data_IF_119216818100
#
_entry.id   IF_119216818100
#
_cell.length_a   1.000
_cell.length_b   1.000
_cell.length_c   1.000
_cell.angle_alpha   90.00
_cell.angle_beta   90.00
_cell.angle_gamma   90.00
#
_symmetry.space_group_name_H-M   'P 1'
#
loop_
_entity.id
_entity.type
_entity.pdbx_description
1 polymer ?
#
# COMPACT_ATOMS: atom_id res chain seq x y z
N UNK A 1 10.92 -0.08 8.49
CA UNK A 1 11.57 0.02 9.83
C UNK A 1 13.04 0.08 9.61
N UNK A 2 13.98 -0.75 8.65
CA UNK A 2 15.38 -0.25 8.78
C UNK A 2 15.63 1.20 8.22
N UNK A 3 15.36 1.61 7.46
CA UNK A 3 15.82 3.06 7.40
C UNK A 3 15.47 4.36 7.91
N UNK A 4 14.47 3.64 8.86
CA UNK A 4 13.56 5.35 9.97
C UNK A 4 15.19 4.93 10.90
N UNK A 5 15.39 3.56 11.47
CA UNK A 5 16.47 3.35 12.21
C UNK A 5 17.75 3.89 12.10
N UNK A 6 18.00 3.87 10.86
CA UNK A 6 19.33 3.87 10.48
C UNK A 6 20.00 5.84 10.71
N UNK A 7 21.25 5.81 11.06
CA UNK A 7 21.98 6.99 11.01
C UNK A 7 21.55 7.76 9.23
N UNK A 8 21.63 9.34 10.17
CA UNK A 8 21.01 10.02 11.30
C UNK A 8 19.76 9.62 11.71
N UNK A 9 19.60 9.23 13.05
CA UNK A 9 18.65 9.09 13.72
C UNK A 9 17.47 9.74 14.51
N UNK A 10 16.28 10.14 13.76
CA UNK A 10 15.27 10.94 14.53
C UNK A 10 13.85 10.11 15.23
N UNK A 11 13.20 10.46 16.17
CA UNK A 11 12.50 9.54 16.62
C UNK A 11 11.26 10.40 15.98
N UNK A 12 11.10 11.62 15.71
CA UNK A 12 9.71 12.07 15.14
C UNK A 12 9.83 11.44 13.66
N UNK A 13 10.55 10.54 12.98
CA UNK A 13 9.67 9.33 11.69
C UNK A 13 10.00 8.09 12.38
N UNK A 14 9.66 8.12 13.17
CA UNK A 14 9.89 6.33 14.19
C UNK A 14 8.13 6.61 14.83
N UNK A 15 8.42 7.48 15.62
CA UNK A 15 7.23 7.20 16.58
C UNK A 15 5.62 7.33 16.06
N UNK A 16 5.46 7.71 14.42
CA UNK A 16 4.00 7.41 14.37
C UNK A 16 3.67 6.17 13.91
N UNK A 17 4.57 5.58 13.14
CA UNK A 17 4.44 4.42 12.77
C UNK A 17 5.07 2.70 13.61
N UNK A 18 5.58 2.93 14.80
CA UNK A 18 5.79 2.44 15.76
C UNK A 18 4.94 1.40 16.17
N UNK A 19 3.76 2.08 17.10
CA UNK A 19 2.71 1.25 17.67
C UNK A 19 2.05 0.84 16.12
N UNK A 20 1.32 1.22 15.09
CA UNK A 20 1.05 0.65 13.64
C UNK A 20 1.75 -0.79 13.53
N UNK A 21 2.86 -0.67 13.44
CA UNK A 21 3.83 -1.83 13.00
C UNK A 21 3.72 -2.84 13.96
N UNK A 22 3.93 -2.36 15.41
CA UNK A 22 3.56 -3.99 16.77
C UNK A 22 2.91 -4.20 16.77
N UNK A 23 1.30 -3.31 16.13
CA UNK A 23 0.30 -4.38 16.60
C UNK A 23 -0.57 -5.31 15.23
N UNK A 24 0.18 -4.62 13.88
CA UNK A 24 0.40 -5.47 12.92
C UNK A 24 1.21 -7.17 12.98
N UNK A 25 2.27 -6.84 13.93
CA UNK A 25 2.85 -8.25 14.03
C UNK A 25 2.31 -9.14 14.79
N UNK A 26 1.81 -8.48 16.04
CA UNK A 26 0.56 -9.09 17.10
C UNK A 26 -0.47 -10.09 16.10
N UNK A 27 -1.03 -9.34 15.08
CA UNK A 27 -2.48 -9.84 14.33
C UNK A 27 -1.59 -10.56 13.13
N UNK A 28 -0.55 -10.66 12.97
CA UNK A 28 -0.25 -11.75 11.94
C UNK A 28 0.58 -13.02 12.02
N UNK A 29 0.58 -13.43 13.63
CA UNK A 29 0.74 -14.16 14.26
C UNK A 29 -1.17 -15.48 14.28
N UNK A 30 -1.92 -14.59 14.20
CA UNK A 30 -3.41 -15.54 13.92
C UNK A 30 -3.18 -16.10 12.29
N UNK A 31 -2.27 -15.47 11.36
CA UNK A 31 -2.21 -16.14 9.58
C UNK A 31 -1.82 -17.73 10.23
N UNK A 32 -0.38 -17.31 10.99
CA UNK A 32 0.71 -18.30 10.81
C UNK A 32 -0.21 -20.14 11.59
N UNK A 33 -1.18 -19.26 12.38
CA UNK A 33 -1.90 -20.01 13.32
C UNK A 33 -2.89 -21.24 12.19
N UNK A 34 -3.62 -20.35 11.86
CA UNK A 34 -4.83 -20.80 10.64
C UNK A 34 -5.15 -19.88 10.03
N UNK A 35 -4.45 -19.94 8.92
CA UNK A 35 -4.75 -18.96 7.54
C UNK A 35 -5.89 -19.17 6.99
N UNK A 36 -6.89 -20.34 7.08
CA UNK A 36 -7.87 -20.63 6.29
C UNK A 36 -9.06 -20.35 7.12
N UNK A 37 -9.09 -20.36 8.65
CA UNK A 37 -10.27 -19.59 9.45
C UNK A 37 -10.33 -18.28 9.16
N UNK A 38 -8.85 -17.53 9.13
CA UNK A 38 -8.99 -16.01 9.04
C UNK A 38 -9.13 -15.54 7.74
N UNK A 39 -9.42 -16.30 6.51
CA UNK A 39 -9.24 -16.05 5.48
C UNK A 39 -10.06 -14.57 4.94
N UNK A 40 -10.95 -14.43 5.55
CA UNK A 40 -11.79 -13.04 5.70
C UNK A 40 -11.07 -11.94 6.41
N UNK A 41 -10.41 -12.38 7.22
CA UNK A 41 -9.92 -11.14 8.09
C UNK A 41 -8.46 -10.84 7.66
N UNK A 42 -7.57 -11.83 6.44
CA UNK A 42 -6.48 -11.31 6.49
C UNK A 42 -6.82 -10.42 4.62
N UNK A 43 -7.90 -10.09 4.34
CA UNK A 43 -8.16 -8.97 3.57
C UNK A 43 -7.72 -7.62 4.69
N UNK A 44 -8.52 -8.10 5.18
CA UNK A 44 -8.32 -6.37 6.23
C UNK A 44 -7.00 -6.57 6.75
N UNK A 45 -6.06 -7.29 7.19
CA UNK A 45 -5.23 -7.00 7.63
C UNK A 45 -4.19 -6.67 6.27
N UNK A 46 -4.24 -7.36 4.95
CA UNK A 46 -3.56 -7.09 3.94
C UNK A 46 -3.62 -5.36 3.78
N UNK A 47 -4.66 -4.90 3.90
CA UNK A 47 -5.27 -3.71 3.81
C UNK A 47 -4.28 -2.19 4.26
N UNK A 48 -4.44 -2.97 5.58
CA UNK A 48 -3.95 -2.18 6.45
C UNK A 48 -2.65 -2.06 6.63
N UNK A 49 -1.77 -3.67 6.46
CA UNK A 49 -0.56 -3.34 6.12
C UNK A 49 0.13 -2.69 4.98
N UNK A 50 -0.94 -3.00 4.09
CA UNK A 50 -0.53 -2.25 2.69
C UNK A 50 -0.48 -0.37 3.12
N UNK A 51 -1.56 0.23 3.92
CA UNK A 51 -1.17 1.51 4.52
C UNK A 51 -0.62 1.95 5.49
N UNK A 52 0.40 1.26 6.42
CA UNK A 52 1.30 1.26 7.38
C UNK A 52 2.42 1.31 6.33
N UNK A 53 2.73 0.20 5.87
CA UNK A 53 4.36 0.34 4.53
C UNK A 53 4.02 1.47 3.73
N UNK A 54 2.88 2.14 3.27
CA UNK A 54 3.18 3.44 2.52
C UNK A 54 3.34 4.70 2.95
N UNK A 55 2.65 4.41 4.51
CA UNK A 55 3.03 5.62 5.21
C UNK A 55 4.28 5.89 5.79
N UNK A 56 5.03 4.58 6.35
CA UNK A 56 6.49 3.85 6.64
C UNK A 56 7.38 4.41 5.22
N UNK A 57 7.04 3.99 3.74
CA UNK A 57 8.23 4.89 2.53
C UNK A 57 7.93 6.30 2.70
N UNK A 58 6.89 6.67 2.89
CA UNK A 58 6.71 7.92 2.79
C UNK A 58 7.90 9.03 3.93
N UNK A 59 7.62 8.38 5.43
CA UNK A 59 8.63 8.99 6.19
C UNK A 59 10.16 8.45 5.41
N UNK A 60 10.26 7.44 5.03
CA UNK A 60 11.85 7.36 4.87
C UNK A 60 12.34 8.42 4.00
N UNK A 61 11.39 8.32 2.86
CA UNK A 61 11.49 9.40 1.90
C UNK A 61 11.94 10.98 2.56
N UNK A 62 10.54 11.41 3.82
CA UNK A 62 11.22 12.43 3.86
C UNK A 62 12.03 12.52 5.11
N UNK A 63 12.79 11.60 5.74
CA UNK A 63 14.02 11.21 6.25
C UNK A 63 14.82 11.63 5.41
N UNK A 64 15.27 10.93 4.33
CA UNK A 64 16.35 11.07 3.20
C UNK A 64 16.54 12.46 2.74
N UNK A 65 15.21 13.23 2.50
CA UNK A 65 15.08 14.52 1.59
C UNK A 65 15.44 15.42 3.33
N UNK A 66 15.26 15.42 4.35
CA UNK A 66 15.57 16.40 5.08
C UNK A 66 16.76 16.31 6.15
N UNK A 67 17.75 15.02 6.15
CA UNK A 67 18.56 14.34 7.02
C UNK A 67 19.76 14.01 6.49
N UNK A 68 19.41 13.66 4.59
CA UNK A 68 20.56 13.12 4.56
C UNK A 68 21.25 13.84 3.27
N UNK A 69 19.82 14.44 2.06
CA UNK A 69 20.42 15.95 1.48
C UNK A 69 20.20 17.11 2.23
N UNK A 70 19.55 17.21 3.78
CA UNK A 70 19.82 18.49 3.92
C UNK A 70 18.69 19.52 2.90
N UNK A 71 17.41 19.35 2.95
CA UNK A 71 16.29 20.41 2.13
C UNK A 71 16.33 20.98 3.35
N UNK A 72 16.32 22.17 2.38
CA UNK A 72 16.02 23.35 3.90
C UNK A 72 14.65 23.91 3.44
N UNK A 73 13.68 24.05 4.29
CA UNK A 73 12.23 24.85 4.27
C UNK A 73 10.69 23.47 3.58
N UNK A 74 9.77 23.84 4.15
CA UNK A 74 8.57 22.71 4.25
C UNK A 74 8.04 22.39 2.85
N UNK A 75 9.04 23.59 1.62
CA UNK A 75 7.66 23.19 0.38
C UNK A 75 7.93 21.96 -0.10
N UNK A 76 8.68 21.23 -0.09
CA UNK A 76 9.37 19.74 -0.09
C UNK A 76 8.51 18.51 0.53
N UNK A 77 8.42 19.15 1.53
CA UNK A 77 7.84 17.77 2.51
C UNK A 77 5.93 18.32 2.08
N UNK A 78 5.43 19.10 1.53
CA UNK A 78 4.54 20.10 1.43
C UNK A 78 3.55 19.43 -0.17
N UNK A 79 4.38 19.30 -1.10
CA UNK A 79 4.47 18.59 -2.29
C UNK A 79 4.44 17.70 -2.57
N UNK A 80 5.77 16.73 -1.15
CA UNK A 80 5.51 15.31 -1.09
C UNK A 80 4.33 15.00 -0.14
N UNK A 81 3.63 15.80 0.42
CA UNK A 81 2.56 15.14 0.93
C UNK A 81 1.46 15.10 0.03
N UNK A 82 0.96 15.80 -0.51
CA UNK A 82 0.23 16.60 -1.40
C UNK A 82 -0.18 14.96 -2.76
N UNK A 83 1.30 14.72 -3.42
CA UNK A 83 1.69 13.76 -3.86
C UNK A 83 1.05 12.15 -3.34
N UNK A 84 2.19 11.88 -2.10
CA UNK A 84 1.24 11.10 -1.64
C UNK A 84 -0.16 10.95 -0.69
N UNK A 85 -0.58 11.78 -0.36
CA UNK A 85 -2.72 11.77 -0.28
C UNK A 85 -3.19 11.97 -1.85
N UNK A 86 -2.43 12.24 -2.61
CA UNK A 86 -3.28 11.73 -3.95
C UNK A 86 -3.12 10.39 -4.30
N UNK A 87 -2.30 10.11 -3.81
CA UNK A 87 -1.37 8.43 -4.89
C UNK A 87 -2.66 7.53 -3.73
N UNK A 88 -2.29 7.78 -2.58
CA UNK A 88 -3.86 7.17 -1.87
C UNK A 88 -5.29 7.06 -2.01
N UNK A 89 -5.71 8.18 -2.41
CA UNK A 89 -7.01 8.29 -3.01
C UNK A 89 -7.34 8.24 -4.31
N UNK A 90 -6.26 8.51 -5.10
CA UNK A 90 -6.26 7.90 -6.15
C UNK A 90 -6.79 6.16 -6.26
N UNK A 91 -5.74 5.38 -5.43
CA UNK A 91 -6.08 3.61 -5.54
C UNK A 91 -7.55 3.67 -4.94
N UNK A 92 -8.31 4.51 -4.16
CA UNK A 92 -9.49 4.34 -3.39
C UNK A 92 -10.49 4.78 -4.22
N UNK A 93 -10.28 5.75 -5.13
CA UNK A 93 -10.97 5.58 -6.23
C UNK A 93 -11.40 5.02 -7.00
N UNK A 94 -10.25 4.34 -6.99
CA UNK A 94 -9.75 3.54 -8.80
C UNK A 94 -10.57 2.44 -8.19
N UNK A 95 -9.82 1.45 -7.13
CA UNK A 95 -11.00 0.50 -6.78
C UNK A 95 -12.63 0.44 -6.58
N UNK A 96 -12.90 1.40 -6.44
CA UNK A 96 -14.38 1.55 -6.15
C UNK A 96 -14.82 1.76 -7.12
N UNK A 97 -14.24 2.23 -8.32
CA UNK A 97 -14.76 2.39 -10.28
C UNK A 97 -14.80 1.13 -10.59
N UNK A 98 -13.94 0.17 -10.60
CA UNK A 98 -13.31 -0.97 -10.96
C UNK A 98 -14.58 -2.39 -10.46
N UNK A 99 -14.84 -1.78 -8.81
CA UNK A 99 -15.37 -2.97 -7.95
C UNK A 99 -17.21 -2.55 -8.40
N UNK A 100 -17.54 -1.41 -8.58
CA UNK A 100 -19.02 -1.61 -9.18
C UNK A 100 -19.29 -1.62 -10.60
N UNK A 101 -18.39 -1.22 -11.57
CA UNK A 101 -18.51 -1.16 -13.01
C UNK A 101 -18.70 -2.66 -13.61
N UNK A 102 -18.66 -3.51 -12.62
CA UNK A 102 -18.60 -5.27 -12.85
C UNK A 102 -17.67 -5.63 -14.08
N UNK A 103 -16.03 -4.59 -13.88
CA UNK A 103 -15.19 -4.96 -15.16
C UNK A 103 -14.24 -5.71 -14.81
N UNK A 104 -14.39 -6.52 -13.62
CA UNK A 104 -13.65 -7.16 -12.98
C UNK A 104 -14.39 -8.68 -13.57
N UNK A 105 -15.48 -8.86 -13.84
CA UNK A 105 -15.98 -9.90 -13.92
C UNK A 105 -15.78 -9.61 -15.60
N UNK A 106 -16.07 -8.84 -16.30
CA UNK A 106 -15.78 -8.32 -18.01
C UNK A 106 -14.19 -9.16 -18.48
N UNK A 107 -12.92 -8.85 -17.73
CA UNK A 107 -11.70 -8.77 -17.60
C UNK A 107 -11.43 -10.29 -17.47
N UNK A 108 -12.18 -11.04 -16.15
CA UNK A 108 -11.53 -12.17 -16.15
C UNK A 108 -12.56 -12.95 -17.71
N UNK A 109 -13.39 -13.14 -17.85
CA UNK A 109 -14.19 -13.60 -19.23
C UNK A 109 -13.76 -13.51 -20.16
N UNK A 110 -13.29 -12.21 -20.31
CA UNK A 110 -12.10 -12.14 -22.22
C UNK A 110 -11.10 -12.11 -22.12
N UNK A 111 -10.38 -13.08 -21.10
CA UNK A 111 -8.95 -13.66 -21.28
C UNK A 111 -8.14 -12.82 -21.70
N UNK A 112 -7.94 -11.90 -21.42
CA UNK A 112 -6.80 -10.94 -22.82
C UNK A 112 -6.30 -9.62 -22.42
N UNK A 113 -5.13 -9.40 -22.58
CA UNK A 113 -4.44 -8.33 -22.58
C UNK A 113 -4.62 -7.19 -21.43
N UNK A 114 -4.05 -7.04 -20.08
CA UNK A 114 -3.59 -5.80 -19.63
C UNK A 114 -2.90 -4.62 -20.12
N UNK A 115 -3.64 -4.07 -21.03
CA UNK A 115 -3.71 -2.41 -21.39
C UNK A 115 -3.83 -1.87 -20.43
N UNK A 116 -2.72 -1.95 -19.46
CA UNK A 116 -3.28 -0.90 -18.02
C UNK A 116 -3.96 -0.04 -18.47
N UNK A 117 -5.28 0.31 -17.46
CA UNK A 117 -5.68 1.47 -18.47
C UNK A 117 -4.71 2.51 -17.59
N UNK A 118 -4.79 3.26 -19.09
CA UNK A 118 -4.11 4.40 -19.23
C UNK A 118 -3.89 5.60 -17.29
N UNK A 119 -5.10 5.89 -17.36
CA UNK A 119 -5.22 6.31 -15.97
C UNK A 119 -4.42 5.52 -14.93
N UNK A 120 -4.30 4.65 -14.48
CA UNK A 120 -3.53 3.83 -13.44
C UNK A 120 -2.17 3.62 -13.55
N UNK A 121 -1.89 3.67 -14.76
CA UNK A 121 -0.31 3.91 -15.47
C UNK A 121 -0.11 5.21 -15.42
N UNK A 122 -0.60 6.55 -15.90
CA UNK A 122 -0.17 8.05 -15.40
C UNK A 122 -0.28 7.99 -13.78
N UNK A 123 -1.24 8.09 -13.29
CA UNK A 123 -1.20 7.60 -11.79
C UNK A 123 0.15 7.38 -11.13
N UNK A 124 0.09 6.31 -11.08
CA UNK A 124 1.50 5.26 -11.02
C UNK A 124 2.64 6.26 -10.98
N UNK A 125 3.04 6.31 -12.34
CA UNK A 125 4.02 7.27 -12.94
C UNK A 125 3.75 8.45 -12.47
N UNK A 126 2.95 9.05 -12.49
CA UNK A 126 3.36 10.59 -11.79
C UNK A 126 3.35 11.10 -10.44
N UNK A 127 3.13 9.79 -9.41
CA UNK A 127 4.02 9.76 -7.94
C UNK A 127 5.37 9.07 -8.12
N UNK A 128 5.74 8.52 -9.03
CA UNK A 128 7.00 8.31 -9.23
C UNK A 128 8.20 9.43 -9.78
N UNK A 129 7.43 9.91 -11.34
CA UNK A 129 8.28 10.75 -11.87
C UNK A 129 8.14 12.33 -11.13
N UNK A 130 7.29 12.49 -9.88
CA UNK A 130 7.30 13.52 -8.90
C UNK A 130 7.98 13.75 -7.76
N UNK A 131 8.25 12.50 -7.69
CA UNK A 131 9.67 12.12 -6.37
C UNK A 131 11.30 11.80 -7.03
N UNK A 132 10.97 11.82 -8.50
CA UNK A 132 12.08 11.62 -8.88
C UNK A 132 12.95 12.88 -9.97
N UNK A 133 11.75 13.77 -9.74
CA UNK A 133 12.48 15.39 -10.32
C UNK A 133 12.32 16.19 -8.88
N UNK A 134 11.69 15.55 -7.39
CA UNK A 134 12.05 16.41 -6.44
C UNK A 134 13.78 15.85 -5.83
N UNK A 135 13.73 14.50 -5.96
CA UNK A 135 15.32 14.22 -5.54
C UNK A 135 15.96 14.81 -6.29
N UNK A 136 15.74 14.85 -8.00
CA UNK A 136 16.85 15.57 -8.73
C UNK A 136 17.27 16.63 -8.58
N UNK A 137 16.22 17.69 -8.25
CA UNK A 137 16.47 18.87 -7.91
C UNK A 137 17.11 19.03 -6.12
N UNK A 138 16.39 18.47 -5.57
CA UNK A 138 17.45 18.29 -4.14
C UNK A 138 18.97 17.60 -4.07
N UNK A 139 18.98 16.60 -4.91
CA UNK A 139 20.13 15.91 -3.86
C UNK A 139 21.49 16.29 -4.97
N UNK A 140 22.38 15.96 -4.41
CA UNK A 140 23.46 16.12 -4.84
C UNK A 140 24.31 14.42 -5.56
N UNK A 141 23.70 13.88 -4.22
CA UNK A 141 24.10 12.41 -4.64
C UNK A 141 23.07 11.61 -5.56
N UNK A 142 23.38 11.25 -6.22
CA UNK A 142 22.69 10.11 -7.42
C UNK A 142 22.52 8.75 -6.66
N UNK A 143 22.96 8.10 -5.44
CA UNK A 143 22.94 7.05 -5.02
C UNK A 143 21.45 7.89 -3.89
N UNK A 144 21.28 8.57 -3.55
CA UNK A 144 20.27 8.88 -2.79
C UNK A 144 18.50 9.24 -3.93
N UNK A 145 19.24 9.65 -4.99
CA UNK A 145 18.21 9.99 -5.91
C UNK A 145 17.66 8.47 -6.50
N UNK A 146 18.52 7.52 -7.17
CA UNK A 146 18.19 6.20 -6.73
C UNK A 146 17.16 5.46 -5.44
N UNK A 147 17.78 5.79 -4.49
CA UNK A 147 16.62 5.14 -3.46
C UNK A 147 15.47 5.63 -3.12
N UNK A 148 15.61 6.74 -3.44
CA UNK A 148 14.05 7.68 -3.05
C UNK A 148 13.28 6.99 -4.62
N UNK A 149 13.65 6.82 -5.46
CA UNK A 149 12.75 6.43 -6.59
C UNK A 149 12.32 4.98 -6.30
N UNK A 150 13.68 4.11 -6.09
CA UNK A 150 13.00 2.94 -5.07
C UNK A 150 11.96 2.83 -4.21
N UNK A 151 12.02 3.03 -3.39
CA UNK A 151 11.32 3.71 -2.60
C UNK A 151 10.13 4.29 -2.44
N UNK A 152 10.08 4.97 -3.53
CA UNK A 152 8.53 5.26 -4.44
C UNK A 152 7.92 4.32 -5.26
N UNK A 153 8.37 3.59 -5.82
CA UNK A 153 8.04 2.32 -6.40
C UNK A 153 7.65 1.21 -5.48
N UNK A 154 8.35 1.15 -4.08
CA UNK A 154 7.66 0.36 -3.37
C UNK A 154 6.50 0.75 -2.82
N UNK A 155 6.39 2.05 -2.80
CA UNK A 155 5.19 3.23 -1.96
C UNK A 155 4.01 2.55 -2.77
N UNK A 156 4.27 2.52 -3.89
CA UNK A 156 2.79 2.22 -5.13
C UNK A 156 2.62 1.11 -5.40
N UNK A 157 3.31 0.26 -5.31
CA UNK A 157 2.96 -1.24 -4.75
C UNK A 157 2.28 -1.43 -3.34
N UNK A 158 2.49 -0.75 -2.71
CA UNK A 158 2.26 -1.18 -0.95
C UNK A 158 0.76 -0.60 -1.14
N UNK A 159 0.71 0.90 -1.70
CA UNK A 159 -0.67 1.52 -1.56
C UNK A 159 -1.67 0.51 -2.75
N UNK A 160 -1.51 0.06 -3.64
CA UNK A 160 -2.14 -0.84 -4.28
C UNK A 160 -2.75 -1.94 -2.93
N UNK A 161 -2.19 -2.36 -2.11
CA UNK A 161 -2.54 -3.48 -1.19
C UNK A 161 -3.68 -2.58 -0.40
N UNK A 162 -3.59 -1.48 -0.20
CA UNK A 162 -4.77 -0.82 0.67
C UNK A 162 -6.10 -1.10 0.25
N UNK A 163 -6.56 -0.72 -1.56
CA UNK A 163 -7.74 -1.60 -1.85
C UNK A 163 -7.94 -2.67 -1.26
N UNK A 164 -7.74 -3.68 -0.53
CA UNK A 164 -7.52 -5.00 -0.01
C UNK A 164 -8.85 -4.68 1.72
N UNK A 165 -8.75 -2.95 1.88
CA UNK A 165 -10.22 -2.92 2.82
C UNK A 165 -11.25 -3.00 2.25
N UNK A 166 -11.19 -2.36 1.09
CA UNK A 166 -12.98 -2.13 0.37
C UNK A 166 -13.22 -3.13 0.21
N UNK A 167 -12.44 -4.55 0.03
CA UNK A 167 -12.53 -5.84 -0.63
C UNK A 167 -13.29 -6.37 0.54
N UNK A 168 -12.46 -6.60 1.46
CA UNK A 168 -12.97 -6.52 3.04
C UNK A 168 -14.63 -6.45 3.49
N UNK A 169 -14.77 -5.36 3.38
CA UNK A 169 -15.77 -4.64 3.57
C UNK A 169 -16.92 -5.14 2.54
N UNK A 170 -16.89 -5.04 1.47
CA UNK A 170 -17.81 -5.64 0.21
C UNK A 170 -17.74 -7.43 0.60
N UNK A 171 -16.86 -7.81 1.19
CA UNK A 171 -17.02 -9.64 1.50
C UNK A 171 -17.67 -9.75 2.23
N UNK A 172 -17.68 -8.97 3.31
CA UNK A 172 -18.21 -9.09 5.15
C UNK A 172 -20.04 -8.78 4.58
N UNK A 173 -20.02 -7.67 3.76
CA UNK A 173 -21.30 -7.27 3.36
C UNK A 173 -22.24 -8.59 2.79
N UNK A 174 -21.26 -9.37 1.59
CA UNK A 174 -21.88 -10.19 0.81
C UNK A 174 -22.07 -11.64 1.50
N UNK A 175 -21.17 -12.03 2.96
CA UNK A 175 -21.02 -12.96 2.93
C UNK A 175 -21.33 -13.94 2.78
N UNK A 176 -22.59 -14.12 3.04
CA UNK A 176 -24.21 -15.11 2.83
C UNK A 176 -24.02 -15.74 1.36
N UNK A 177 -23.85 -14.39 0.50
CA UNK A 177 -23.83 -15.33 -0.96
C UNK A 177 -22.72 -15.75 -1.43
N UNK A 178 -21.30 -15.23 -1.11
CA UNK A 178 -20.18 -16.24 -1.09
C UNK A 178 -19.95 -17.29 -0.56
N UNK A 179 -20.75 -17.65 0.91
CA UNK A 179 -20.66 -18.76 1.27
C UNK A 179 -21.51 -20.13 0.12
N UNK A 180 -22.35 -19.40 -0.62
CA UNK A 180 -23.20 -20.13 -1.80
C UNK A 180 -21.61 -20.74 -3.01
N UNK A 181 -21.44 -19.92 -3.07
CA UNK A 181 -20.37 -20.23 -4.05
C UNK A 181 -19.17 -20.89 -3.78
N UNK A 182 -18.71 -20.32 -2.30
CA UNK A 182 -17.06 -20.59 -2.03
C UNK A 182 -17.77 -21.54 -0.19
N UNK A 183 -17.98 -22.36 -0.14
CA UNK A 183 -19.42 -22.95 1.01
C UNK A 183 -17.64 -23.38 2.01
N UNK A 184 -16.88 -23.49 1.80
CA UNK A 184 -15.08 -23.40 2.39
C UNK A 184 -14.70 -21.88 3.14
N UNK A 185 -15.18 -21.02 2.61
CA UNK A 185 -14.55 -19.49 2.91
C UNK A 185 -14.62 -19.77 4.28
N UNK A 186 -13.22 -19.19 4.60
CA UNK A 186 -13.00 -19.03 6.22
C UNK A 186 -13.39 -20.19 7.22
N UNK A 187 -13.34 -21.53 6.37
CA UNK A 187 -13.63 -22.66 6.98
C UNK A 187 -11.93 -22.91 7.68
N UNK A 188 -11.87 -23.34 8.96
CA UNK A 188 -10.79 -23.69 9.49
C UNK A 188 -9.89 -25.40 8.23
N UNK A 189 -8.80 -25.38 8.57
CA UNK A 189 -8.26 -26.61 7.42
C UNK A 189 -9.43 -27.89 7.50
N UNK A 190 -9.77 -28.21 8.91
CA UNK A 190 -10.08 -29.37 9.58
C UNK A 190 -11.66 -29.71 9.25
N UNK A 191 -12.06 -28.21 8.64
CA UNK A 191 -13.45 -28.10 8.43
C UNK A 191 -13.83 -28.43 7.17
N UNK A 192 -13.12 -28.47 6.25
CA UNK A 192 -13.37 -27.65 4.84
C UNK A 192 -13.72 -29.21 4.10
N UNK A 193 -14.56 -29.19 3.61
CA UNK A 193 -15.09 -30.95 2.64
C UNK A 193 -14.35 -30.87 1.62
N UNK A 194 -12.93 -31.28 1.20
CA UNK A 194 -12.58 -31.68 0.27
C UNK A 194 -12.87 -32.36 -0.82
#
# INVERSE_FOLDING_TARGET
MLFLVSEPFSPEYILPILIPVILLHFWSVLYFIDPYKFELSYYLFAGILGLVNTITYFLVIQKFLYLHIEVTGPIFFVISLLLFLSLIVFFQIFHLKMLHSGKYAAYMEKGTNMNGHPIILASCSGYIVGQFVISLIAAESILFIILITCITALSVFTSFNTTYIQRYLYLKKHYKEIKKVRPNFGLSKNDRKL
#
